data_IF_749393543178
#
_entry.id   IF_749393543178
#
_cell.length_a   1.000
_cell.length_b   1.000
_cell.length_c   1.000
_cell.angle_alpha   90.00
_cell.angle_beta   90.00
_cell.angle_gamma   90.00
#
_symmetry.space_group_name_H-M   'P 1'
#
loop_
_entity.id
_entity.type
_entity.pdbx_description
1 polymer ?
#
# COMPACT_ATOMS: atom_id res chain seq x y z
N UNK A 1 3.27 40.30 -51.02
CA UNK A 1 2.57 38.89 -50.10
C UNK A 1 3.51 37.47 -50.09
N UNK A 2 4.02 36.84 -51.81
CA UNK A 2 4.47 35.46 -51.14
C UNK A 2 5.94 35.28 -51.03
N UNK A 3 7.17 36.68 -50.66
CA UNK A 3 8.37 36.10 -49.84
C UNK A 3 8.40 36.14 -48.59
N UNK A 4 6.93 36.99 -47.97
CA UNK A 4 7.05 36.83 -46.25
C UNK A 4 6.38 35.90 -46.18
N UNK A 5 5.49 35.07 -46.70
CA UNK A 5 5.28 33.58 -46.13
C UNK A 5 6.55 33.01 -46.25
N UNK A 6 7.20 32.67 -47.28
CA UNK A 6 8.20 31.71 -46.96
C UNK A 6 9.50 32.01 -46.21
N UNK A 7 9.72 33.01 -45.54
CA UNK A 7 10.60 33.72 -45.03
C UNK A 7 9.99 32.62 -43.07
N UNK A 8 8.80 33.24 -43.55
CA UNK A 8 7.53 32.85 -41.83
C UNK A 8 8.09 31.59 -41.91
N UNK A 9 7.91 30.39 -42.51
CA UNK A 9 8.05 28.83 -42.74
C UNK A 9 9.58 28.79 -41.98
N UNK A 10 10.57 29.18 -43.06
CA UNK A 10 11.96 28.61 -42.97
C UNK A 10 12.32 29.20 -41.53
N UNK A 11 11.36 30.13 -40.86
CA UNK A 11 12.10 30.46 -39.24
C UNK A 11 11.13 29.34 -38.36
N UNK A 12 9.83 28.92 -38.64
CA UNK A 12 9.94 27.90 -38.21
C UNK A 12 10.07 26.28 -38.32
N UNK A 13 10.50 26.12 -39.70
CA UNK A 13 11.21 24.72 -39.63
C UNK A 13 12.96 24.80 -38.83
N UNK A 14 13.31 26.10 -38.87
CA UNK A 14 14.64 26.30 -38.26
C UNK A 14 14.82 26.13 -36.31
N UNK A 15 13.47 26.38 -36.14
CA UNK A 15 12.65 26.72 -34.55
C UNK A 15 12.71 25.22 -34.54
N UNK A 16 12.05 24.23 -35.04
CA UNK A 16 11.36 22.75 -34.64
C UNK A 16 13.13 22.34 -34.68
N UNK A 17 14.22 22.61 -35.42
CA UNK A 17 15.33 21.70 -35.67
C UNK A 17 16.16 22.47 -34.10
N UNK A 18 15.85 23.36 -33.54
CA UNK A 18 17.04 22.84 -31.94
C UNK A 18 16.31 22.45 -30.64
N UNK A 19 15.18 21.63 -31.11
CA UNK A 19 14.81 20.70 -30.00
C UNK A 19 15.97 19.58 -29.94
N UNK A 20 16.94 19.46 -29.06
CA UNK A 20 17.82 18.07 -29.06
C UNK A 20 16.80 16.80 -28.77
N UNK A 21 16.74 15.60 -29.46
CA UNK A 21 16.22 14.76 -29.09
C UNK A 21 15.87 14.63 -27.50
N UNK A 22 14.78 14.21 -27.16
CA UNK A 22 14.67 14.38 -25.54
C UNK A 22 15.44 12.52 -25.52
N UNK A 23 16.65 12.89 -24.86
CA UNK A 23 17.20 11.45 -25.40
C UNK A 23 16.07 10.70 -24.41
N UNK A 24 15.81 9.58 -24.40
CA UNK A 24 14.79 8.64 -23.84
C UNK A 24 16.04 8.29 -22.27
N UNK A 25 16.37 8.79 -21.79
CA UNK A 25 17.19 8.18 -20.59
C UNK A 25 16.40 6.77 -19.89
N UNK A 26 17.70 6.04 -20.75
CA UNK A 26 17.39 4.68 -20.88
C UNK A 26 18.07 3.69 -19.49
N UNK A 27 17.44 3.47 -18.70
CA UNK A 27 17.95 2.15 -17.63
C UNK A 27 19.25 1.57 -17.79
N UNK A 28 19.83 1.31 -17.45
CA UNK A 28 21.36 0.75 -17.95
C UNK A 28 20.72 -0.87 -17.00
N UNK A 29 20.74 -1.74 -18.18
CA UNK A 29 20.52 -2.94 -18.07
C UNK A 29 21.35 -3.73 -17.42
N UNK A 30 22.16 -3.47 -16.74
CA UNK A 30 23.56 -4.13 -15.85
C UNK A 30 23.02 -3.86 -14.67
N UNK A 31 22.17 -2.78 -14.33
CA UNK A 31 21.58 -3.04 -13.14
C UNK A 31 20.73 -3.99 -12.80
N UNK A 32 20.46 -4.67 -10.98
CA UNK A 32 19.44 -5.32 -10.47
C UNK A 32 18.18 -4.57 -10.96
N UNK A 33 17.14 -5.95 -11.18
CA UNK A 33 15.68 -5.55 -11.25
C UNK A 33 15.29 -4.36 -10.92
N UNK A 34 15.48 -4.37 -9.32
CA UNK A 34 14.57 -3.61 -8.57
C UNK A 34 14.93 -2.60 -8.53
N UNK A 35 16.38 -1.87 -9.12
CA UNK A 35 16.93 -0.97 -9.27
C UNK A 35 16.77 0.18 -10.82
N UNK A 36 16.34 -0.73 -11.59
CA UNK A 36 15.87 -0.78 -13.16
C UNK A 36 14.44 -0.46 -12.77
N UNK A 37 13.16 -0.55 -12.14
CA UNK A 37 12.17 -0.69 -12.22
C UNK A 37 12.37 0.98 -11.18
N UNK A 38 12.60 0.78 -10.07
CA UNK A 38 12.70 2.24 -9.46
C UNK A 38 12.89 3.23 -10.69
N UNK A 39 14.48 3.29 -10.80
CA UNK A 39 14.76 4.27 -12.23
C UNK A 39 13.54 4.49 -13.31
N UNK A 40 13.03 3.28 -13.74
CA UNK A 40 11.95 3.37 -14.57
C UNK A 40 11.01 4.32 -14.36
N UNK A 41 10.29 4.09 -12.99
CA UNK A 41 9.29 4.59 -12.51
C UNK A 41 9.70 6.09 -12.36
N UNK A 42 10.52 6.32 -11.72
CA UNK A 42 11.15 8.29 -11.37
C UNK A 42 11.81 8.74 -12.77
N UNK A 43 11.99 8.00 -13.60
CA UNK A 43 12.00 8.46 -15.68
C UNK A 43 10.77 8.69 -16.12
N UNK A 44 9.91 7.94 -15.53
CA UNK A 44 8.70 8.62 -16.19
C UNK A 44 7.48 8.87 -15.31
N UNK A 45 7.76 9.38 -13.99
CA UNK A 45 6.83 9.83 -13.26
C UNK A 45 7.72 10.76 -12.39
N UNK A 46 8.51 11.87 -12.91
CA UNK A 46 9.50 13.32 -12.57
C UNK A 46 8.63 13.23 -10.86
N UNK A 47 7.53 13.82 -11.04
CA UNK A 47 7.07 14.10 -9.61
C UNK A 47 6.62 12.73 -8.92
N UNK A 48 6.96 12.52 -7.88
CA UNK A 48 6.49 11.18 -6.84
C UNK A 48 5.22 10.99 -6.64
N UNK A 49 4.31 11.81 -6.79
CA UNK A 49 2.31 11.85 -6.66
C UNK A 49 2.44 11.45 -7.99
N UNK A 50 2.89 11.32 -8.75
CA UNK A 50 1.97 11.02 -10.38
C UNK A 50 2.43 9.52 -10.71
N UNK A 51 3.05 8.87 -9.36
CA UNK A 51 3.06 7.52 -9.11
C UNK A 51 1.57 6.80 -10.04
N UNK A 52 1.40 5.31 -10.35
CA UNK A 52 -0.18 5.09 -10.58
C UNK A 52 -0.68 5.94 -11.11
N UNK A 53 -0.28 6.50 -12.45
CA UNK A 53 -0.76 7.29 -13.31
C UNK A 53 -2.08 8.43 -12.52
N UNK A 54 -1.59 9.08 -11.78
CA UNK A 54 -2.48 9.83 -11.05
C UNK A 54 -2.29 11.42 -11.69
N UNK A 55 -3.78 11.70 -12.10
CA UNK A 55 -3.87 13.28 -13.08
C UNK A 55 -3.58 14.22 -11.60
N UNK A 56 -3.86 13.54 -10.56
CA UNK A 56 -3.97 15.45 -9.54
C UNK A 56 -3.75 14.31 -7.94
N UNK A 57 -3.34 14.96 -7.41
CA UNK A 57 -2.34 14.67 -5.83
C UNK A 57 -3.40 13.82 -5.23
N UNK A 58 -2.97 12.58 -4.59
CA UNK A 58 -4.02 11.40 -3.99
C UNK A 58 -3.43 10.97 -3.12
N UNK A 59 -3.83 10.83 -2.22
CA UNK A 59 -3.23 9.91 -0.89
C UNK A 59 -3.62 8.52 -1.15
N UNK A 60 -3.28 7.96 -1.46
CA UNK A 60 -3.71 6.41 -1.79
C UNK A 60 -2.58 5.03 -1.69
N UNK A 61 -3.25 3.82 -1.76
CA UNK A 61 -2.60 2.98 -1.11
C UNK A 61 -1.11 2.39 -2.43
N UNK A 62 -1.68 2.58 -3.37
CA UNK A 62 -0.48 2.79 -4.48
C UNK A 62 1.01 3.01 -4.14
N UNK A 63 0.61 4.81 -3.97
CA UNK A 63 1.86 5.42 -3.68
C UNK A 63 2.70 4.70 -2.16
N UNK A 64 1.79 4.45 -0.91
CA UNK A 64 2.70 3.97 0.15
C UNK A 64 3.40 2.54 -0.41
N UNK A 65 2.67 1.90 -1.26
CA UNK A 65 3.30 0.17 -1.75
C UNK A 65 4.49 0.36 -2.50
N UNK A 66 4.85 1.55 -3.60
CA UNK A 66 5.72 1.42 -4.16
C UNK A 66 6.52 2.56 -3.80
N UNK A 67 6.91 3.83 -3.03
CA UNK A 67 7.41 4.10 -2.45
C UNK A 67 8.10 3.59 -1.32
N UNK A 68 7.13 2.47 -0.55
CA UNK A 68 7.85 1.80 0.15
C UNK A 68 8.66 0.52 -0.05
N UNK A 69 8.44 0.01 -1.52
CA UNK A 69 9.26 -0.62 -2.16
C UNK A 69 10.50 0.09 -2.65
N UNK A 70 10.59 1.51 -3.41
CA UNK A 70 11.74 2.05 -3.52
C UNK A 70 12.57 2.57 -2.38
N UNK A 71 11.92 2.58 -1.37
CA UNK A 71 12.74 2.86 0.33
C UNK A 71 13.23 1.51 0.19
N UNK A 72 13.12 0.06 -0.02
CA UNK A 72 13.61 -0.60 0.40
C UNK A 72 14.79 -1.21 -0.83
N UNK A 73 14.47 -0.84 -1.84
CA UNK A 73 15.76 -0.42 -2.73
C UNK A 73 16.63 0.35 -2.28
N UNK A 74 16.58 1.63 -1.85
CA UNK A 74 17.63 2.93 -1.26
C UNK A 74 18.34 1.95 0.46
N UNK A 75 17.64 1.36 0.86
CA UNK A 75 18.15 0.47 2.20
C UNK A 75 18.99 -0.31 1.81
N UNK A 76 19.08 -0.78 0.73
CA UNK A 76 19.86 -2.08 -0.30
C UNK A 76 21.45 -1.58 -0.33
N UNK A 77 21.09 -0.60 -1.55
CA UNK A 77 21.85 0.10 -2.62
C UNK A 77 22.28 1.83 -2.23
N UNK A 78 21.75 2.07 -1.46
CA UNK A 78 22.04 3.55 -1.13
C UNK A 78 21.98 5.03 -1.36
N UNK A 79 21.22 4.88 -2.96
CA UNK A 79 20.72 5.90 -3.58
C UNK A 79 20.08 6.85 -3.02
N UNK A 80 20.61 7.78 -2.74
CA UNK A 80 19.80 8.94 -1.98
C UNK A 80 18.98 9.77 -2.82
N UNK A 81 18.87 9.46 -4.28
CA UNK A 81 17.49 9.88 -4.89
C UNK A 81 16.76 9.14 -5.12
N UNK A 82 16.75 8.28 -4.97
CA UNK A 82 15.40 7.76 -4.64
C UNK A 82 14.63 7.45 -3.41
N UNK A 83 15.54 8.17 -2.13
CA UNK A 83 15.10 8.37 -0.62
C UNK A 83 14.50 9.93 -0.55
N UNK A 84 14.87 10.23 -1.72
CA UNK A 84 14.39 11.86 -1.68
C UNK A 84 13.37 12.22 -2.60
N UNK A 85 13.08 10.80 -3.47
CA UNK A 85 11.66 11.10 -4.46
C UNK A 85 10.58 10.60 -3.52
N UNK A 86 10.85 9.60 -2.01
CA UNK A 86 10.03 9.30 -1.85
C UNK A 86 9.79 10.46 -0.37
N UNK A 87 10.53 11.18 0.02
CA UNK A 87 10.23 12.31 0.71
C UNK A 87 9.83 13.51 -0.14
N UNK A 88 10.10 13.75 -1.18
CA UNK A 88 9.35 14.75 -1.92
C UNK A 88 7.82 14.48 -2.20
N UNK A 89 7.54 13.11 -2.05
CA UNK A 89 5.84 12.73 -2.24
C UNK A 89 5.06 13.29 -0.63
N UNK A 90 6.45 13.04 0.78
CA UNK A 90 5.57 12.59 1.85
C UNK A 90 5.53 14.63 1.91
N UNK A 91 6.86 15.34 1.66
CA UNK A 91 6.24 16.79 1.58
C UNK A 91 5.47 17.36 1.24
N UNK A 92 4.48 17.07 -0.61
CA UNK A 92 3.83 17.20 -1.02
C UNK A 92 2.16 17.17 -0.49
N UNK A 93 2.39 15.86 0.51
CA UNK A 93 0.72 15.53 0.93
C UNK A 93 1.05 15.92 2.26
N UNK A 94 1.73 15.82 2.70
CA UNK A 94 1.51 16.01 4.84
C UNK A 94 1.70 17.74 4.91
N UNK A 95 0.94 18.37 5.52
CA UNK A 95 0.98 19.59 6.03
C UNK A 95 1.71 19.87 6.94
N UNK A 96 2.53 21.22 7.32
CA UNK A 96 2.85 21.56 8.69
C UNK A 96 2.14 21.33 10.00
N UNK A 97 1.04 21.30 9.88
CA UNK A 97 -0.11 20.86 11.07
C UNK A 97 -0.09 18.89 11.18
N UNK A 98 0.36 18.38 10.24
CA UNK A 98 -0.30 17.14 10.31
C UNK A 98 -0.81 16.69 9.35
N UNK A 99 -1.87 17.08 9.16
CA UNK A 99 -2.79 17.07 8.24
C UNK A 99 -2.37 16.71 6.63
N UNK A 100 -3.27 16.14 5.55
CA UNK A 100 -2.86 15.05 4.75
C UNK A 100 -3.62 15.58 3.96
N UNK A 101 -3.10 15.90 2.16
CA UNK A 101 -3.53 16.25 1.02
C UNK A 101 -4.45 15.02 0.83
N UNK A 102 -5.86 14.95 0.50
CA UNK A 102 -6.71 13.93 -0.04
C UNK A 102 -6.90 12.87 0.79
N UNK A 103 -6.61 13.21 2.12
CA UNK A 103 -7.11 12.23 3.52
C UNK A 103 -7.96 12.55 3.99
N UNK A 104 -9.41 12.22 4.45
CA UNK A 104 -10.38 12.54 4.71
C UNK A 104 -10.80 11.40 6.01
N UNK A 105 -10.70 11.29 7.50
CA UNK A 105 -10.47 10.38 8.46
C UNK A 105 -11.82 9.57 8.45
N UNK A 106 -12.75 10.80 8.26
CA UNK A 106 -14.59 10.01 8.12
C UNK A 106 -14.49 8.83 7.07
N UNK A 107 -14.11 9.29 6.17
CA UNK A 107 -14.05 7.87 5.20
C UNK A 107 -14.01 6.53 5.46
N UNK A 108 -13.24 6.52 6.83
CA UNK A 108 -12.87 5.47 7.23
C UNK A 108 -12.79 4.01 6.41
N UNK A 109 -11.95 4.71 5.08
CA UNK A 109 -11.17 3.49 4.62
C UNK A 109 -9.72 3.15 4.73
N UNK A 110 -9.57 1.48 4.94
CA UNK A 110 -8.19 1.11 5.18
C UNK A 110 -7.20 1.63 4.08
N UNK A 111 -7.53 1.59 3.06
CA UNK A 111 -6.57 1.54 1.59
C UNK A 111 -6.04 3.18 2.17
N UNK A 112 -6.64 4.11 2.72
CA UNK A 112 -5.96 5.52 3.07
C UNK A 112 -4.79 5.56 4.07
N UNK A 113 -4.51 4.25 5.01
CA UNK A 113 -3.86 4.15 5.64
C UNK A 113 -2.38 3.52 5.15
N UNK A 114 -2.27 2.83 4.27
CA UNK A 114 -0.95 2.07 3.34
C UNK A 114 -0.24 2.76 3.30
N UNK A 115 -0.50 4.04 2.81
CA UNK A 115 0.95 5.50 2.48
C UNK A 115 1.72 5.95 3.82
N UNK A 116 0.96 5.38 4.67
CA UNK A 116 1.37 6.37 6.28
C UNK A 116 2.82 5.35 6.72
N UNK A 117 2.58 4.11 5.97
CA UNK A 117 3.92 3.33 6.29
C UNK A 117 5.05 3.87 5.72
N UNK A 118 5.32 4.50 4.87
CA UNK A 118 6.30 5.50 4.65
C UNK A 118 6.90 6.47 5.32
N UNK A 119 5.74 7.15 5.93
CA UNK A 119 6.02 8.29 6.96
C UNK A 119 6.96 7.90 8.36
N UNK A 120 6.84 6.68 8.47
CA UNK A 120 7.78 6.05 9.85
C UNK A 120 9.74 6.48 9.36
N UNK A 121 9.50 5.89 8.18
CA UNK A 121 11.07 5.75 7.99
C UNK A 121 11.40 7.29 7.48
N UNK A 122 10.61 7.81 6.69
CA UNK A 122 10.87 9.32 6.20
C UNK A 122 11.10 10.30 7.91
N UNK A 123 10.26 10.20 8.59
CA UNK A 123 10.27 10.73 10.04
C UNK A 123 11.84 10.68 11.01
N UNK A 124 11.56 9.37 10.79
CA UNK A 124 13.69 8.46 11.26
C UNK A 124 14.48 9.39 10.82
N UNK A 125 14.45 9.26 9.51
CA UNK A 125 15.30 10.34 8.85
C UNK A 125 15.67 11.74 8.95
N UNK A 126 14.06 12.38 8.93
CA UNK A 126 14.31 13.65 9.14
C UNK A 126 13.79 14.47 9.78
N UNK A 127 13.48 13.69 10.97
CA UNK A 127 13.09 13.96 12.45
C UNK A 127 12.07 15.13 12.03
N UNK A 128 11.65 15.49 11.25
CA UNK A 128 10.46 16.51 10.66
C UNK A 128 9.12 16.36 11.60
N UNK A 129 8.70 17.15 12.78
CA UNK A 129 7.12 16.66 13.57
C UNK A 129 5.92 16.79 13.19
N UNK A 130 6.27 17.01 11.58
CA UNK A 130 4.73 16.96 10.53
C UNK A 130 4.61 15.55 10.62
N UNK A 131 5.44 15.13 10.37
CA UNK A 131 5.36 12.93 10.56
C UNK A 131 4.57 12.82 10.95
N UNK A 132 5.22 13.07 12.28
CA UNK A 132 4.60 12.57 13.84
C UNK A 132 2.81 12.49 13.80
N UNK A 133 3.36 14.03 13.41
CA UNK A 133 1.84 14.16 13.69
C UNK A 133 0.52 13.51 12.53
N UNK A 134 1.00 13.19 11.20
CA UNK A 134 0.62 12.62 10.01
C UNK A 134 0.39 11.12 11.09
N UNK A 135 1.30 10.43 11.26
CA UNK A 135 1.07 9.13 12.05
C UNK A 135 0.08 9.24 12.87
N UNK A 136 0.21 10.24 13.84
CA UNK A 136 -0.93 10.28 15.03
C UNK A 136 -2.68 10.39 14.49
N UNK A 137 -2.03 11.54 13.25
CA UNK A 137 -3.33 11.30 12.62
C UNK A 137 -4.40 10.12 12.27
N UNK A 138 -3.27 9.75 11.28
CA UNK A 138 -3.67 7.72 10.72
C UNK A 138 -4.05 7.09 11.58
N UNK A 139 -3.68 6.52 12.74
CA UNK A 139 -3.53 5.89 13.92
C UNK A 139 -5.15 6.36 14.79
N UNK A 140 -5.41 7.45 14.93
CA UNK A 140 -6.37 7.56 15.20
C UNK A 140 -7.61 7.19 14.58
N UNK A 141 -7.69 6.56 12.90
CA UNK A 141 -8.94 6.02 12.39
C UNK A 141 -9.57 4.98 13.15
N UNK A 142 -7.93 4.12 13.74
CA UNK A 142 -8.66 2.96 14.25
C UNK A 142 -9.45 2.98 15.30
N UNK A 143 -9.32 3.68 15.97
CA UNK A 143 -10.29 4.08 17.22
C UNK A 143 -11.80 4.22 16.78
N UNK A 144 -12.42 4.87 15.49
CA UNK A 144 -13.73 4.77 14.82
C UNK A 144 -13.82 3.87 13.85
N UNK A 145 -13.04 3.38 13.27
CA UNK A 145 -13.11 2.45 11.91
C UNK A 145 -14.26 2.09 12.17
N UNK A 146 -15.27 1.23 11.68
CA UNK A 146 -16.31 0.47 11.36
C UNK A 146 -16.03 -1.19 11.77
N UNK A 147 -16.62 -1.62 12.56
CA UNK A 147 -16.37 -3.10 12.80
C UNK A 147 -17.51 -3.84 13.13
N UNK A 148 -17.82 -5.18 12.52
CA UNK A 148 -18.55 -5.96 12.92
C UNK A 148 -18.75 -6.67 14.14
N UNK A 149 -19.92 -7.27 15.00
CA UNK A 149 -20.01 -7.53 15.93
C UNK A 149 -19.03 -8.49 16.76
N UNK A 150 -18.05 -8.81 15.88
CA UNK A 150 -16.52 -9.82 16.32
C UNK A 150 -15.55 -8.90 16.33
N UNK A 151 -15.67 -7.38 16.11
CA UNK A 151 -14.49 -6.45 16.40
C UNK A 151 -13.86 -6.58 15.15
N UNK A 152 -13.86 -7.49 13.86
CA UNK A 152 -13.32 -7.06 12.52
C UNK A 152 -13.28 -6.05 11.41
N UNK A 153 -12.70 -5.39 11.44
CA UNK A 153 -12.82 -3.69 10.48
C UNK A 153 -13.77 -4.13 9.35
N UNK A 154 -14.57 -3.02 9.02
CA UNK A 154 -14.90 -2.98 7.71
C UNK A 154 -13.73 -2.49 7.20
N UNK A 155 -13.55 -2.85 5.52
CA UNK A 155 -12.14 -2.92 4.62
C UNK A 155 -13.04 -0.90 4.28
N UNK A 156 -14.03 -0.59 4.04
CA UNK A 156 -14.18 0.90 4.00
C UNK A 156 -15.55 1.50 4.80
N UNK A 157 -15.91 2.23 5.12
CA UNK A 157 -17.14 3.07 5.51
C UNK A 157 -17.93 2.60 4.63
N UNK A 158 -17.86 3.01 2.87
CA UNK A 158 -18.78 3.05 2.17
C UNK A 158 -18.90 1.29 1.77
N UNK A 159 -18.24 0.29 2.61
CA UNK A 159 -18.26 -1.37 2.41
C UNK A 159 -19.22 -2.07 3.47
N UNK A 160 -20.23 -1.33 3.52
CA UNK A 160 -20.75 -1.89 5.22
C UNK A 160 -20.34 -3.49 5.65
N UNK A 161 -20.44 -3.86 6.61
CA UNK A 161 -19.93 -5.28 6.93
C UNK A 161 -18.64 -6.06 6.13
N UNK A 162 -18.03 -5.39 5.37
CA UNK A 162 -16.84 -6.09 4.21
C UNK A 162 -15.73 -6.16 4.95
N UNK A 163 -15.29 -7.65 5.22
CA UNK A 163 -13.87 -7.55 5.19
C UNK A 163 -12.83 -8.54 4.38
N UNK A 164 -11.98 -7.59 3.98
CA UNK A 164 -11.12 -8.13 2.35
C UNK A 164 -9.80 -8.45 2.63
N UNK A 165 -9.33 -9.90 2.76
CA UNK A 165 -7.68 -9.45 2.29
C UNK A 165 -7.16 -8.66 2.46
N UNK A 166 -7.49 -7.82 1.38
CA UNK A 166 -6.81 -6.90 1.08
C UNK A 166 -6.56 -5.41 2.00
N UNK A 167 -7.83 -5.45 2.93
CA UNK A 167 -8.03 -4.25 3.97
C UNK A 167 -6.59 -4.79 5.16
N UNK A 168 -6.53 -6.36 5.27
CA UNK A 168 -5.29 -6.47 6.61
C UNK A 168 -3.98 -5.69 5.80
N UNK A 169 -3.44 -5.85 4.32
CA UNK A 169 -2.30 -5.19 4.12
C UNK A 169 -2.08 -3.68 4.22
N UNK A 170 -3.59 -3.13 3.81
CA UNK A 170 -3.61 -1.39 3.69
C UNK A 170 -3.64 -0.87 5.61
N UNK A 171 -3.90 -1.82 6.59
CA UNK A 171 -4.03 -1.76 7.74
C UNK A 171 -2.99 -2.04 8.90
N UNK A 172 -3.38 -3.65 9.10
CA UNK A 172 -3.06 -3.79 9.77
C UNK A 172 -0.97 -3.61 9.96
N UNK A 173 -0.46 -3.88 9.27
CA UNK A 173 1.34 -3.86 9.33
C UNK A 173 1.54 -2.00 10.28
N UNK A 174 0.31 -1.04 9.37
CA UNK A 174 0.59 0.29 9.94
C UNK A 174 0.75 0.44 11.97
N UNK A 175 -0.63 -0.07 12.03
CA UNK A 175 -1.04 -0.16 13.32
C UNK A 175 -0.08 -1.33 13.90
N UNK A 176 0.80 -2.40 13.95
CA UNK A 176 1.23 -3.42 14.72
C UNK A 176 2.40 -2.00 14.34
N UNK A 177 3.52 -1.82 13.64
CA UNK A 177 4.70 -1.06 13.30
C UNK A 177 4.59 0.66 14.73
N UNK A 178 2.87 1.01 14.34
CA UNK A 178 2.39 2.36 15.23
C UNK A 178 2.53 1.94 16.48
N UNK A 179 1.84 1.02 16.87
CA UNK A 179 1.79 0.36 18.86
C UNK A 179 3.09 -0.03 18.87
N UNK A 180 4.01 -0.95 18.47
CA UNK A 180 5.69 -0.81 19.01
C UNK A 180 6.16 0.11 19.02
N UNK A 181 6.09 0.81 17.95
CA UNK A 181 6.97 2.60 18.15
C UNK A 181 6.86 3.21 19.12
N UNK A 182 5.57 3.24 19.49
CA UNK A 182 5.04 4.24 20.59
C UNK A 182 4.36 3.50 22.03
N UNK A 183 4.73 2.13 22.20
CA UNK A 183 4.76 1.52 23.72
C UNK A 183 3.28 0.83 23.85
N UNK A 184 2.23 0.49 22.47
CA UNK A 184 0.95 0.54 23.00
C UNK A 184 0.58 -0.85 22.79
N UNK A 185 0.97 -1.88 24.07
CA UNK A 185 0.89 -3.10 24.13
C UNK A 185 -0.65 -3.88 24.03
N UNK A 186 -1.66 -2.72 24.50
CA UNK A 186 -3.15 -3.19 24.66
C UNK A 186 -3.75 -3.01 23.38
N UNK A 187 -3.06 -2.54 21.86
CA UNK A 187 -3.31 -3.08 20.75
C UNK A 187 -3.17 -4.41 19.90
N UNK A 188 -2.12 -4.92 20.01
CA UNK A 188 -1.49 -5.78 19.83
C UNK A 188 -3.18 -7.22 19.54
N UNK A 189 -3.75 -7.66 21.12
CA UNK A 189 -5.07 -8.12 20.72
C UNK A 189 -5.75 -7.54 19.92
N UNK A 190 -5.83 -6.18 19.89
CA UNK A 190 -6.74 -6.14 18.58
C UNK A 190 -6.29 -6.63 16.89
N UNK A 191 -5.02 -5.87 16.80
CA UNK A 191 -4.44 -6.35 15.53
C UNK A 191 -4.57 -7.80 15.38
N UNK A 192 -4.34 -8.65 16.55
CA UNK A 192 -4.39 -10.03 15.67
C UNK A 192 -5.99 -10.65 15.86
N UNK A 193 -6.65 -10.06 16.26
CA UNK A 193 -8.40 -10.49 16.30
C UNK A 193 -8.42 -10.11 14.52
N UNK A 194 -7.77 -9.12 13.81
CA UNK A 194 -8.39 -8.92 12.72
C UNK A 194 -7.73 -9.59 11.79
N UNK A 195 -6.94 -10.21 12.17
CA UNK A 195 -5.94 -11.37 11.21
C UNK A 195 -6.94 -12.19 11.26
N UNK A 196 -7.24 -13.07 12.30
CA UNK A 196 -7.75 -14.26 13.34
C UNK A 196 -9.28 -14.15 12.65
N UNK A 197 -9.92 -13.02 12.89
CA UNK A 197 -11.28 -12.65 12.66
C UNK A 197 -11.30 -12.82 10.71
N UNK A 198 -10.39 -12.41 9.80
CA UNK A 198 -10.55 -12.56 8.56
C UNK A 198 -10.54 -13.80 8.18
N UNK A 199 -9.51 -14.67 8.52
CA UNK A 199 -9.08 -16.61 8.27
C UNK A 199 -10.46 -16.64 8.66
N UNK A 200 -11.01 -16.68 9.77
CA UNK A 200 -12.19 -17.30 9.87
C UNK A 200 -13.73 -16.94 9.11
N UNK A 201 -13.34 -16.00 8.57
CA UNK A 201 -14.47 -15.35 7.58
C UNK A 201 -14.50 -15.96 6.28
N UNK A 202 -13.44 -16.06 5.86
CA UNK A 202 -12.57 -16.38 4.18
C UNK A 202 -11.99 -17.67 4.29
N UNK A 203 -11.53 -18.23 4.81
CA UNK A 203 -11.10 -19.68 4.62
C UNK A 203 -12.23 -20.89 4.22
N UNK A 204 -11.76 -21.17 3.08
CA UNK A 204 -12.21 -22.56 2.01
C UNK A 204 -11.60 -23.85 2.43
N UNK A 205 -12.48 -24.41 3.53
CA UNK A 205 -12.10 -26.31 3.93
C UNK A 205 -11.78 -26.83 2.58
N UNK A 206 -12.00 -26.44 1.35
CA UNK A 206 -12.43 -27.30 0.25
C UNK A 206 -11.02 -27.81 -0.45
N UNK A 207 -10.15 -26.10 -0.51
CA UNK A 207 -9.02 -26.38 -0.78
C UNK A 207 -8.09 -25.71 -0.19
N UNK A 208 -8.38 -25.44 1.59
CA UNK A 208 -7.52 -24.54 2.48
C UNK A 208 -6.77 -23.35 1.86
N UNK A 209 -7.44 -22.80 0.96
CA UNK A 209 -7.10 -21.32 1.10
C UNK A 209 -7.87 -20.29 1.30
N UNK A 210 -7.77 -18.88 1.40
CA UNK A 210 -8.93 -18.01 2.29
C UNK A 210 -9.70 -17.02 0.76
N UNK A 211 -10.75 -17.08 0.43
CA UNK A 211 -12.05 -16.20 -0.28
C UNK A 211 -11.24 -15.18 -0.20
N UNK A 212 -11.22 -14.38 -1.20
CA UNK A 212 -10.59 -12.78 -1.24
C UNK A 212 -11.58 -11.56 -0.50
N UNK A 213 -12.68 -11.73 0.20
CA UNK A 213 -13.66 -11.33 1.32
C UNK A 213 -14.88 -11.72 1.41
N UNK A 214 -15.63 -11.54 2.80
CA UNK A 214 -16.30 -11.66 3.51
C UNK A 214 -17.24 -10.46 3.37
N UNK A 215 -18.73 -10.79 3.51
CA UNK A 215 -19.74 -9.64 3.80
C UNK A 215 -20.51 -10.75 4.91
N UNK A 216 -20.36 -10.00 5.96
CA UNK A 216 -20.95 -10.43 6.88
C UNK A 216 -22.42 -10.21 7.24
N UNK A 217 -22.62 -9.29 6.71
CA UNK A 217 -24.23 -9.25 6.78
C UNK A 217 -24.91 -9.71 5.53
N UNK A 218 -23.95 -10.51 4.37
CA UNK A 218 -24.79 -11.65 3.27
C UNK A 218 -25.77 -10.76 2.34
N UNK A 219 -25.75 -9.91 2.31
CA UNK A 219 -26.50 -8.93 1.76
C UNK A 219 -25.95 -8.71 0.12
N UNK A 220 -24.67 -8.68 0.25
CA UNK A 220 -24.06 -8.02 -1.19
C UNK A 220 -24.44 -9.16 -2.29
N UNK A 221 -24.90 -9.04 -3.43
CA UNK A 221 -24.50 -9.82 -4.46
C UNK A 221 -23.61 -10.63 -5.07
N UNK A 222 -22.32 -10.46 -4.55
CA UNK A 222 -21.33 -11.11 -4.63
C UNK A 222 -20.63 -12.23 -3.36
N UNK A 223 -21.81 -11.85 -2.53
CA UNK A 223 -21.34 -12.66 -1.33
C UNK A 223 -22.69 -14.04 -1.61
N UNK A 224 -21.71 -15.49 -0.68
CA UNK A 224 -23.01 -16.60 -0.66
C UNK A 224 -23.59 -15.97 0.30
N UNK A 225 -25.32 -16.69 0.34
CA UNK A 225 -26.17 -16.16 0.84
C UNK A 225 -25.95 -17.15 2.50
N UNK A 226 -25.04 -17.98 2.39
CA UNK A 226 -24.86 -18.85 3.98
C UNK A 226 -23.67 -18.41 4.56
N UNK A 227 -22.83 -18.14 3.60
CA UNK A 227 -21.22 -17.93 4.56
C UNK A 227 -21.14 -16.57 4.13
N UNK A 228 -21.39 -15.72 3.35
CA UNK A 228 -21.00 -14.71 3.33
C UNK A 228 -19.84 -14.26 2.61
N UNK A 229 -19.16 -15.24 1.95
CA UNK A 229 -18.03 -15.52 1.30
C UNK A 229 -17.95 -14.99 -0.17
N UNK A 230 -17.08 -14.35 -0.67
CA UNK A 230 -16.61 -14.31 -2.08
C UNK A 230 -16.65 -15.58 -2.64
N UNK A 231 -17.00 -15.76 -3.75
CA UNK A 231 -16.88 -16.61 -4.88
C UNK A 231 -15.45 -17.50 -5.11
N UNK A 232 -14.59 -16.23 -5.05
CA UNK A 232 -13.32 -16.94 -5.58
C UNK A 232 -12.07 -16.69 -4.68
N UNK A 233 -10.88 -17.72 -5.06
CA UNK A 233 -9.47 -17.44 -3.98
C UNK A 233 -8.33 -16.52 -5.02
N UNK A 234 -8.36 -15.46 -4.96
CA UNK A 234 -7.78 -14.45 -5.79
C UNK A 234 -6.18 -14.49 -5.58
N UNK A 235 -5.47 -15.05 -6.84
CA UNK A 235 -3.92 -14.62 -5.90
C UNK A 235 -3.21 -13.34 -5.55
N UNK A 236 -3.85 -12.45 -5.94
CA UNK A 236 -3.19 -11.15 -5.35
C UNK A 236 -3.84 -10.63 -4.08
N UNK A 237 -5.15 -10.95 -3.82
CA UNK A 237 -5.52 -11.04 -2.25
C UNK A 237 -4.40 -12.01 -1.44
N UNK A 238 -4.69 -12.82 -1.79
CA UNK A 238 -4.05 -13.87 -0.91
C UNK A 238 -2.36 -13.39 -0.91
N UNK A 239 -1.66 -12.63 -1.83
CA UNK A 239 -0.54 -12.22 -1.61
C UNK A 239 -0.46 -11.04 -0.34
N UNK A 240 -1.38 -9.85 -0.47
CA UNK A 240 -1.39 -9.07 0.83
C UNK A 240 -1.91 -9.70 1.77
N UNK A 241 -2.54 -10.53 1.77
CA UNK A 241 -2.61 -11.45 3.34
C UNK A 241 -1.63 -11.85 3.57
N UNK A 242 -0.96 -12.81 2.78
CA UNK A 242 0.65 -13.03 3.19
C UNK A 242 1.82 -11.84 3.66
N UNK A 243 2.03 -10.93 2.65
CA UNK A 243 2.22 -9.87 3.51
C UNK A 243 1.82 -8.94 4.26
N UNK A 244 0.85 -8.86 4.83
CA UNK A 244 0.31 -8.06 5.68
C UNK A 244 0.37 -9.15 7.12
N UNK A 245 0.53 -10.36 7.35
CA UNK A 245 1.14 -11.57 8.24
C UNK A 245 2.25 -11.31 8.58
N UNK A 246 3.44 -11.52 7.37
CA UNK A 246 4.42 -10.88 7.46
C UNK A 246 5.31 -9.71 8.16
N UNK A 247 5.05 -8.76 7.43
CA UNK A 247 5.02 -7.41 7.88
C UNK A 247 4.41 -7.14 9.52
N UNK A 248 3.50 -7.49 10.01
CA UNK A 248 2.92 -7.37 11.18
C UNK A 248 3.56 -7.91 12.13
N UNK A 249 4.14 -9.17 11.84
CA UNK A 249 4.79 -10.03 12.59
C UNK A 249 6.44 -9.40 13.18
N UNK A 250 6.98 -8.88 12.05
CA UNK A 250 8.08 -7.89 12.42
C UNK A 250 7.91 -7.07 13.74
N UNK A 251 6.65 -6.33 14.09
CA UNK A 251 6.47 -5.76 14.79
C UNK A 251 5.81 -6.14 16.24
N UNK A 252 5.28 -7.50 16.09
CA UNK A 252 4.28 -8.07 16.97
C UNK A 252 5.37 -9.07 18.44
N UNK A 253 5.31 -8.70 19.23
CA UNK A 253 6.54 -9.24 20.07
C UNK A 253 5.95 -10.89 20.26
N UNK A 254 7.00 -11.18 20.00
CA UNK A 254 7.46 -13.06 20.33
C UNK A 254 6.29 -13.38 21.58
N UNK A 255 6.32 -13.06 22.46
CA UNK A 255 5.73 -13.42 23.43
C UNK A 255 4.08 -13.21 23.60
N UNK A 256 3.62 -12.14 22.59
CA UNK A 256 2.24 -11.59 22.26
C UNK A 256 1.06 -12.98 22.91
N UNK A 257 0.05 -12.78 22.99
CA UNK A 257 -1.25 -14.04 23.12
C UNK A 257 -1.45 -14.07 22.13
N UNK A 258 -1.22 -15.41 20.94
CA UNK A 258 -2.26 -15.71 19.72
C UNK A 258 -1.48 -15.16 18.53
N UNK A 259 -0.36 -14.89 18.42
CA UNK A 259 0.71 -14.47 17.92
C UNK A 259 0.97 -16.03 17.27
N UNK A 260 1.04 -17.12 17.09
CA UNK A 260 0.76 -18.31 16.76
C UNK A 260 0.05 -18.75 15.75
N UNK A 261 -0.88 -18.04 16.02
CA UNK A 261 -2.20 -18.21 15.08
C UNK A 261 -1.97 -17.61 13.64
N UNK A 262 -1.33 -16.11 13.87
CA UNK A 262 -0.62 -15.78 12.70
C UNK A 262 0.11 -16.24 11.78
N UNK A 263 1.28 -17.14 12.79
CA UNK A 263 2.16 -17.93 12.11
C UNK A 263 1.19 -19.24 11.28
N UNK A 264 0.50 -19.56 12.23
CA UNK A 264 -0.69 -20.94 11.49
C UNK A 264 -0.97 -20.39 9.71
N UNK A 265 -1.56 -19.43 10.51
CA UNK A 265 -2.20 -18.66 9.30
C UNK A 265 -1.22 -18.43 8.00
N UNK A 266 0.08 -17.98 8.41
CA UNK A 266 0.47 -17.64 7.54
C UNK A 266 1.25 -19.42 6.92
N UNK A 267 1.97 -20.08 7.22
CA UNK A 267 2.20 -21.50 7.37
C UNK A 267 1.35 -22.25 6.00
N UNK A 268 -0.17 -21.98 6.60
CA UNK A 268 -1.25 -22.88 5.97
C UNK A 268 -0.98 -21.93 4.76
N UNK A 269 -1.16 -20.45 4.52
CA UNK A 269 -1.14 -19.87 2.90
C UNK A 269 0.29 -20.64 2.14
N UNK A 270 1.61 -21.16 2.77
CA UNK A 270 2.44 -21.09 2.19
C UNK A 270 2.17 -22.16 1.77
N UNK A 271 1.84 -23.22 2.42
CA UNK A 271 2.06 -25.10 2.37
C UNK A 271 0.72 -25.31 1.14
N UNK A 272 -0.22 -24.15 0.79
CA UNK A 272 -1.15 -24.39 0.03
C UNK A 272 -0.99 -23.72 -0.96
N UNK A 273 -0.38 -22.48 -1.27
CA UNK A 273 0.34 -22.19 -2.67
C UNK A 273 1.63 -22.70 -3.27
N UNK A 274 2.23 -23.35 -2.16
CA UNK A 274 3.35 -24.33 -3.32
C UNK A 274 2.40 -25.69 -3.70
N UNK A 275 1.28 -25.65 -3.45
CA UNK A 275 0.68 -27.07 -4.21
C UNK A 275 -0.01 -26.55 -5.59
N UNK A 276 0.21 -25.38 -5.66
CA UNK A 276 -0.39 -24.56 -7.07
C UNK A 276 0.69 -24.51 -7.72
N UNK A 277 1.71 -25.09 -8.64
CA UNK A 277 2.67 -24.64 -9.49
C UNK A 277 2.00 -24.11 -10.92
N UNK A 278 2.13 -22.63 -11.31
CA UNK A 278 2.31 -22.74 -12.71
C UNK A 278 2.87 -23.74 -12.87
N UNK A 279 2.34 -24.79 -14.16
CA UNK A 279 2.63 -25.99 -15.04
C UNK A 279 3.45 -25.25 -15.94
N UNK A 280 3.61 -23.71 -16.52
CA UNK A 280 4.69 -23.25 -17.36
C UNK A 280 5.84 -22.42 -16.63
N UNK A 281 5.98 -22.75 -15.73
CA UNK A 281 7.28 -22.28 -14.14
C UNK A 281 7.35 -22.85 -13.41
#
# INVERSE_FOLDING_TARGET
MRRTLASVLFILLTLAAIIPPMSAQQVDKKLPWSVRMTQSEMIRWPESWQLDFQPKLKWDYCHGLELGAMLDVYDTYGDKKIRDYAIAYANTMVHADGTITAYKLTDYSLDRINSGKILFRIYEQTKDPKYKKALDLLYSQFGGQPRNDDGGFWHKKIYPHQMWLDGLYMGAPFYAEYAFRNNLPKDYADIINQFVTCARHTYDPKNGLYRHACDVSRTERWADPVTGQSKHCWGRAMGWYAMALVDALDFIPKHEAGRDSLLAILNNIAVQVKKLPDPKT
#
